data_IF_828380392692
#
_entry.id   IF_828380392692
#
_cell.length_a   1.000
_cell.length_b   1.000
_cell.length_c   1.000
_cell.angle_alpha   90.00
_cell.angle_beta   90.00
_cell.angle_gamma   90.00
#
_symmetry.space_group_name_H-M   'P 1'
#
loop_
_entity.id
_entity.type
_entity.pdbx_description
1 polymer ?
#
# COMPACT_ATOMS: atom_id res chain seq x y z
N UNK A 1 16.64 -3.19 -50.83
CA UNK A 1 16.32 -2.83 -49.33
C UNK A 1 15.59 -3.89 -48.79
N UNK A 2 15.65 -5.24 -48.99
CA UNK A 2 15.15 -6.37 -48.37
C UNK A 2 16.45 -7.52 -48.17
N UNK A 3 17.28 -7.45 -48.62
CA UNK A 3 18.84 -8.19 -48.47
C UNK A 3 19.79 -8.14 -47.15
N UNK A 4 19.55 -6.70 -47.12
CA UNK A 4 20.21 -6.24 -45.45
C UNK A 4 19.61 -6.76 -44.81
N UNK A 5 18.19 -6.75 -44.51
CA UNK A 5 17.77 -6.86 -43.46
C UNK A 5 17.43 -8.49 -43.13
N UNK A 6 17.07 -9.18 -44.29
CA UNK A 6 17.68 -10.65 -44.35
C UNK A 6 18.83 -11.13 -43.86
N UNK A 7 20.13 -10.28 -44.24
CA UNK A 7 21.18 -10.77 -43.84
C UNK A 7 21.57 -10.43 -42.29
N UNK A 8 20.81 -9.43 -41.99
CA UNK A 8 21.02 -8.86 -40.64
C UNK A 8 20.00 -9.91 -39.70
N UNK A 9 19.45 -10.18 -39.98
CA UNK A 9 18.36 -11.28 -39.34
C UNK A 9 19.44 -12.78 -39.19
N UNK A 10 20.06 -12.81 -40.65
CA UNK A 10 20.49 -14.42 -40.76
C UNK A 10 22.02 -13.94 -39.41
N UNK A 11 22.63 -12.85 -39.37
CA UNK A 11 23.46 -12.65 -38.33
C UNK A 11 22.83 -12.78 -36.65
N UNK A 12 21.98 -12.43 -36.91
CA UNK A 12 21.23 -12.15 -35.52
C UNK A 12 20.77 -13.60 -35.10
N UNK A 13 20.47 -14.45 -36.05
CA UNK A 13 20.43 -15.97 -35.52
C UNK A 13 21.49 -16.80 -35.65
N UNK A 14 22.40 -16.62 -36.39
CA UNK A 14 24.01 -17.28 -36.05
C UNK A 14 24.77 -16.80 -34.86
N UNK A 15 24.44 -15.16 -34.49
CA UNK A 15 24.51 -14.88 -33.55
C UNK A 15 23.73 -15.57 -32.21
N UNK A 16 22.99 -15.65 -31.96
CA UNK A 16 21.42 -16.59 -31.24
C UNK A 16 22.05 -17.58 -31.02
N UNK A 17 22.05 -18.46 -32.12
CA UNK A 17 22.83 -19.92 -31.84
C UNK A 17 24.31 -20.26 -31.54
N UNK A 18 25.13 -19.33 -31.71
CA UNK A 18 26.72 -19.35 -31.32
C UNK A 18 26.72 -19.24 -29.87
N UNK A 19 25.61 -18.06 -29.64
CA UNK A 19 24.86 -17.81 -28.09
C UNK A 19 24.24 -18.86 -27.38
N UNK A 20 23.76 -19.68 -28.16
CA UNK A 20 22.74 -20.57 -27.44
C UNK A 20 24.09 -22.25 -27.22
N UNK A 21 24.69 -22.21 -28.33
CA UNK A 21 25.84 -23.55 -27.99
C UNK A 21 26.70 -22.93 -26.86
N UNK A 22 27.06 -21.88 -26.61
CA UNK A 22 27.74 -21.30 -25.49
C UNK A 22 27.31 -21.61 -24.04
N UNK A 23 26.70 -22.47 -23.30
CA UNK A 23 26.65 -22.38 -21.96
C UNK A 23 26.92 -20.80 -21.32
N UNK A 24 28.21 -20.72 -21.20
CA UNK A 24 28.61 -19.67 -20.80
C UNK A 24 28.14 -18.34 -21.30
N UNK A 25 28.24 -18.30 -22.40
CA UNK A 25 27.42 -17.06 -23.32
C UNK A 25 25.66 -16.55 -22.51
N UNK A 26 25.29 -17.94 -22.62
CA UNK A 26 23.77 -18.07 -22.05
C UNK A 26 24.10 -17.55 -20.38
N UNK A 27 24.70 -17.67 -19.90
CA UNK A 27 25.02 -17.43 -18.08
C UNK A 27 25.46 -16.24 -18.41
N UNK A 28 25.95 -15.71 -18.94
CA UNK A 28 26.37 -14.07 -19.10
C UNK A 28 25.25 -13.03 -19.56
N UNK A 29 24.59 -13.54 -20.43
CA UNK A 29 23.25 -12.90 -20.62
C UNK A 29 22.26 -13.38 -19.32
N UNK A 30 22.59 -14.22 -18.82
CA UNK A 30 21.26 -14.46 -17.52
C UNK A 30 21.60 -13.33 -16.51
N UNK A 31 23.36 -13.35 -15.90
CA UNK A 31 24.10 -12.51 -15.09
C UNK A 31 23.49 -11.18 -15.64
N UNK A 32 23.88 -10.66 -16.88
CA UNK A 32 23.28 -9.18 -17.11
C UNK A 32 21.81 -8.93 -16.75
N UNK A 33 21.39 -9.74 -17.05
CA UNK A 33 19.73 -9.25 -16.53
C UNK A 33 19.42 -9.38 -15.29
N UNK A 34 20.35 -10.17 -14.25
CA UNK A 34 20.29 -9.61 -12.80
C UNK A 34 20.74 -8.70 -12.60
N UNK A 35 21.96 -8.38 -13.09
CA UNK A 35 22.76 -6.96 -13.19
C UNK A 35 21.93 -5.70 -13.10
N UNK A 36 21.04 -5.92 -14.96
CA UNK A 36 19.95 -4.84 -14.53
C UNK A 36 18.94 -5.27 -13.53
N UNK A 37 18.24 -5.97 -13.41
CA UNK A 37 17.40 -6.33 -11.98
C UNK A 37 17.96 -6.06 -10.87
N UNK A 38 19.25 -5.95 -10.18
CA UNK A 38 19.97 -5.32 -8.92
C UNK A 38 20.14 -3.67 -8.99
N UNK A 39 20.38 -3.36 -10.12
CA UNK A 39 20.75 -1.92 -9.96
C UNK A 39 19.40 -1.03 -10.33
N UNK A 40 17.71 -1.59 -10.39
CA UNK A 40 16.89 -1.19 -10.15
C UNK A 40 16.87 -1.07 -8.16
N UNK A 41 16.98 0.51 -8.04
CA UNK A 41 16.74 0.63 -6.48
C UNK A 41 15.24 0.25 -5.46
N UNK A 42 14.05 0.07 -6.58
CA UNK A 42 13.24 -0.31 -6.00
C UNK A 42 13.61 -2.14 -6.09
N UNK A 43 14.33 -2.50 -6.44
CA UNK A 43 14.60 -3.87 -6.04
C UNK A 43 15.23 -4.39 -4.59
N UNK A 44 16.24 -3.74 -4.31
CA UNK A 44 16.94 -3.68 -3.06
C UNK A 44 15.77 -3.18 -1.96
N UNK A 45 14.99 -1.79 -2.11
CA UNK A 45 14.16 -1.68 -0.80
C UNK A 45 12.99 -3.05 -1.17
N UNK A 46 12.57 -3.77 -2.11
CA UNK A 46 11.82 -4.85 -1.39
C UNK A 46 12.35 -6.21 -1.26
N UNK A 47 14.18 -6.23 -1.22
CA UNK A 47 14.56 -7.45 -0.92
C UNK A 47 14.62 -7.76 0.42
N UNK A 48 14.43 -6.96 1.02
CA UNK A 48 14.61 -7.13 2.78
C UNK A 48 14.68 -6.28 3.26
N UNK A 49 13.89 -5.44 4.29
CA UNK A 49 14.27 -4.64 5.33
C UNK A 49 15.43 -5.45 6.41
N UNK A 50 16.28 -4.77 6.48
CA UNK A 50 17.59 -5.86 7.44
C UNK A 50 16.62 -6.12 8.89
N UNK A 51 17.79 -6.82 9.43
CA UNK A 51 16.65 -7.35 10.70
C UNK A 51 17.23 -6.19 12.18
N UNK A 52 17.86 -5.52 11.61
CA UNK A 52 18.68 -4.50 12.82
C UNK A 52 17.67 -3.38 12.58
N UNK A 53 17.42 -2.90 10.87
CA UNK A 53 16.59 -1.81 10.80
C UNK A 53 14.79 -2.17 11.71
N UNK A 54 14.60 -3.24 11.44
CA UNK A 54 13.41 -3.84 12.16
C UNK A 54 13.10 -3.61 13.57
N UNK A 55 14.16 -3.73 14.59
CA UNK A 55 15.03 -3.94 15.71
C UNK A 55 14.90 -2.82 15.84
N UNK A 56 15.64 -1.53 15.25
CA UNK A 56 15.33 0.01 14.84
C UNK A 56 14.39 0.49 15.10
N UNK A 57 13.39 0.84 14.38
CA UNK A 57 11.93 0.54 14.31
C UNK A 57 11.37 0.83 15.03
N UNK A 58 10.94 -0.97 15.46
CA UNK A 58 10.46 -1.25 17.12
C UNK A 58 10.75 -0.72 17.90
N UNK A 59 12.19 0.04 18.37
CA UNK A 59 12.24 0.67 19.61
C UNK A 59 12.21 1.64 19.49
N UNK A 60 12.31 2.64 18.05
CA UNK A 60 11.83 4.06 17.97
C UNK A 60 10.42 4.24 18.42
N UNK A 61 9.57 3.45 17.92
CA UNK A 61 7.98 3.40 17.68
C UNK A 61 7.76 2.44 19.04
N UNK A 62 8.21 2.02 20.32
CA UNK A 62 8.25 1.23 21.23
C UNK A 62 6.96 2.17 22.63
N UNK A 63 7.48 3.75 22.28
CA UNK A 63 6.51 4.35 23.23
C UNK A 63 5.30 4.64 22.69
N UNK A 64 5.45 4.48 21.13
CA UNK A 64 4.05 4.68 20.35
C UNK A 64 3.11 3.98 20.67
N UNK A 65 3.54 2.56 20.42
CA UNK A 65 3.02 1.51 20.13
C UNK A 65 1.71 1.85 21.40
N UNK A 66 2.10 1.48 22.66
CA UNK A 66 1.36 1.21 23.89
C UNK A 66 -0.04 2.55 23.94
N UNK A 67 0.69 3.89 23.26
CA UNK A 67 -0.08 4.94 23.70
C UNK A 67 -1.08 5.13 22.43
N UNK A 68 -0.88 4.53 21.30
CA UNK A 68 -2.01 4.06 20.01
C UNK A 68 -2.62 2.65 20.59
N UNK A 69 -2.68 1.78 21.30
CA UNK A 69 -3.49 0.85 21.56
C UNK A 69 -4.19 1.55 22.92
N UNK A 70 -3.49 2.03 23.53
CA UNK A 70 -4.85 2.67 24.51
C UNK A 70 -5.65 3.92 23.80
N UNK A 71 -5.40 4.59 22.76
CA UNK A 71 -6.28 5.49 22.27
C UNK A 71 -7.49 4.59 21.32
N UNK A 72 -7.23 3.36 20.87
CA UNK A 72 -8.19 2.81 19.84
C UNK A 72 -8.41 2.04 20.89
N UNK A 73 -8.17 1.50 21.91
CA UNK A 73 -8.92 1.46 23.51
C UNK A 73 -10.47 2.07 23.70
N UNK A 74 -10.02 3.42 23.79
CA UNK A 74 -10.92 4.40 24.07
C UNK A 74 -11.99 4.58 23.19
N UNK A 75 -11.59 4.27 21.75
CA UNK A 75 -12.03 4.63 20.19
C UNK A 75 -13.28 3.28 20.38
N UNK A 76 -12.51 2.54 20.80
CA UNK A 76 -13.66 1.09 20.88
C UNK A 76 -15.03 0.89 22.07
N UNK A 77 -14.19 1.43 22.81
CA UNK A 77 -15.51 1.73 23.89
C UNK A 77 -16.10 2.85 23.92
N UNK A 78 -16.54 3.64 22.83
CA UNK A 78 -16.87 4.70 22.33
C UNK A 78 -17.56 4.65 21.26
N UNK A 79 -17.63 3.21 20.75
CA UNK A 79 -18.99 3.09 19.44
C UNK A 79 -20.12 2.77 19.95
N UNK A 80 -20.49 2.32 21.21
CA UNK A 80 -21.66 1.81 21.94
C UNK A 80 -22.08 3.58 21.67
N UNK A 81 -21.51 4.48 22.38
CA UNK A 81 -22.35 5.56 22.61
C UNK A 81 -22.62 6.30 20.85
N UNK A 82 -22.13 5.82 19.60
CA UNK A 82 -22.99 6.11 18.47
C UNK A 82 -24.15 5.42 18.88
N UNK A 83 -24.43 3.95 18.57
CA UNK A 83 -25.44 3.63 18.58
C UNK A 83 -26.71 3.97 20.01
N UNK A 84 -26.29 4.60 20.07
CA UNK A 84 -27.37 5.14 21.65
C UNK A 84 -28.35 5.63 21.59
N UNK A 85 -29.54 4.42 22.16
CA UNK A 85 -31.23 5.04 21.46
C UNK A 85 -31.39 6.51 22.31
N UNK A 86 -30.57 7.07 22.79
CA UNK A 86 -30.97 8.76 22.97
C UNK A 86 -30.34 9.67 22.14
N UNK A 87 -29.17 8.89 21.17
CA UNK A 87 -29.42 10.14 19.75
C UNK A 87 -30.50 8.64 18.63
N UNK A 88 -30.68 8.36 18.74
CA UNK A 88 -31.77 7.97 17.84
C UNK A 88 -32.89 8.25 18.17
N UNK A 89 -33.42 8.79 19.46
CA UNK A 89 -34.40 9.58 19.97
C UNK A 89 -35.12 10.98 19.09
N UNK A 90 -33.54 11.25 19.01
CA UNK A 90 -33.60 12.87 18.58
C UNK A 90 -34.57 13.70 17.42
N UNK A 91 -34.92 12.54 16.68
CA UNK A 91 -35.57 13.27 15.45
C UNK A 91 -36.88 13.23 16.40
N UNK A 92 -37.74 12.37 17.42
CA UNK A 92 -38.85 12.31 17.91
C UNK A 92 -38.95 13.44 18.78
N UNK A 93 -38.10 13.70 19.57
CA UNK A 93 -37.53 14.74 20.38
C UNK A 93 -37.78 16.20 19.45
N UNK A 94 -37.09 16.70 18.55
CA UNK A 94 -37.24 17.62 17.58
C UNK A 94 -38.80 17.59 17.11
N UNK A 95 -39.49 16.95 16.95
CA UNK A 95 -41.11 17.14 16.53
C UNK A 95 -41.75 17.48 17.44
N UNK A 96 -41.75 17.28 18.63
CA UNK A 96 -42.26 17.63 19.99
C UNK A 96 -41.60 18.97 20.38
N UNK A 97 -40.69 19.56 20.30
CA UNK A 97 -39.88 20.75 20.30
C UNK A 97 -41.09 21.91 19.40
N UNK A 98 -40.96 21.08 17.95
CA UNK A 98 -40.78 22.19 16.95
C UNK A 98 -42.38 22.63 17.19
N UNK A 99 -43.75 21.38 17.62
CA UNK A 99 -44.79 21.64 18.09
C UNK A 99 -44.60 22.69 19.33
N UNK A 100 -44.29 22.62 20.35
CA UNK A 100 -43.84 23.49 21.54
C UNK A 100 -43.78 25.31 20.69
N UNK A 101 -42.66 25.06 20.29
CA UNK A 101 -42.14 26.15 19.57
C UNK A 101 -42.89 27.27 18.64
N UNK A 102 -44.20 26.42 18.11
CA UNK A 102 -45.24 26.90 17.32
C UNK A 102 -46.18 27.27 18.39
N UNK A 103 -46.33 26.75 19.05
CA UNK A 103 -47.22 27.28 20.63
C UNK A 103 -47.04 28.47 21.24
N UNK A 104 -45.75 28.28 21.64
CA UNK A 104 -45.24 29.28 22.51
C UNK A 104 -44.67 30.45 21.05
N UNK A 105 -44.50 30.64 20.18
CA UNK A 105 -44.74 31.82 19.25
C UNK A 105 -46.38 32.17 18.86
N UNK A 106 -47.19 31.60 19.07
CA UNK A 106 -48.72 31.90 19.30
C UNK A 106 -49.46 32.26 20.39
N UNK A 107 -48.03 32.14 21.71
CA UNK A 107 -48.79 32.73 23.20
C UNK A 107 -47.84 33.83 23.69
N UNK A 108 -46.95 34.82 22.64
CA UNK A 108 -46.37 35.71 22.66
C UNK A 108 -46.85 36.49 21.46
#
# INVERSE_FOLDING_TARGET
PPQVSDELAKVQVALSSIAGQRERIKILFKKIEDVIKYIDPQYIDRMAVPDVIKLQFILAEEQLIPTKVALLEQVKNLRFVLDSPSIQAVPDHAGKLQGLSQIHVQQQ
#
